data_IF_351220323584
#
_entry.id   IF_351220323584
#
_cell.length_a   1.000
_cell.length_b   1.000
_cell.length_c   1.000
_cell.angle_alpha   90.00
_cell.angle_beta   90.00
_cell.angle_gamma   90.00
#
_symmetry.space_group_name_H-M   'P 1'
#
loop_
_entity.id
_entity.type
_entity.pdbx_description
1 polymer ?
#
# COMPACT_ATOMS: atom_id res chain seq x y z
N UNK A 1 15.41 -12.98 -11.96
CA UNK A 1 14.15 -13.15 -10.87
C UNK A 1 14.00 -12.84 -9.10
N UNK A 2 14.64 -12.99 -8.65
CA UNK A 2 14.91 -12.73 -7.53
C UNK A 2 14.88 -11.31 -6.88
N UNK A 3 16.07 -10.40 -6.99
CA UNK A 3 16.10 -9.26 -6.94
C UNK A 3 14.95 -8.48 -6.99
N UNK A 4 14.09 -8.68 -8.07
CA UNK A 4 12.89 -7.83 -8.38
C UNK A 4 11.76 -8.31 -7.12
N UNK A 5 11.43 -9.49 -6.71
CA UNK A 5 10.54 -10.02 -5.73
C UNK A 5 11.02 -9.29 -4.45
N UNK A 6 12.27 -9.12 -4.28
CA UNK A 6 12.76 -8.56 -2.64
C UNK A 6 12.95 -7.39 -3.11
N UNK A 7 12.83 -6.73 -4.38
CA UNK A 7 12.36 -4.75 -4.37
C UNK A 7 11.59 -4.97 -4.16
N UNK A 8 10.26 -5.95 -4.63
CA UNK A 8 9.28 -5.43 -4.15
C UNK A 8 8.03 -5.14 -2.94
N UNK A 9 9.00 -6.65 -2.23
CA UNK A 9 8.37 -7.13 -0.93
C UNK A 9 9.25 -5.73 0.13
N UNK A 10 10.29 -5.58 -0.18
CA UNK A 10 10.83 -4.49 0.81
C UNK A 10 10.46 -3.01 0.59
N UNK A 11 10.02 -2.31 -0.34
CA UNK A 11 9.01 -1.53 -1.11
C UNK A 11 7.77 -1.40 -0.46
N UNK A 12 6.86 -2.17 -0.57
CA UNK A 12 6.19 -2.86 -0.06
C UNK A 12 5.89 -2.55 1.33
N UNK A 13 6.62 -3.44 1.96
CA UNK A 13 6.99 -3.33 3.58
C UNK A 13 7.19 -1.78 4.35
N UNK A 14 8.22 -1.51 3.15
CA UNK A 14 8.70 0.30 3.63
C UNK A 14 6.86 1.13 3.75
N UNK A 15 6.52 1.00 3.02
CA UNK A 15 5.20 1.66 2.50
C UNK A 15 4.26 1.49 3.86
N UNK A 16 4.01 0.18 3.72
CA UNK A 16 2.93 -0.06 4.97
C UNK A 16 3.66 0.53 6.46
N UNK A 17 4.94 0.47 6.77
CA UNK A 17 5.48 1.18 7.76
C UNK A 17 5.04 2.79 7.55
N UNK A 18 5.14 3.25 6.97
CA UNK A 18 5.16 4.61 6.60
C UNK A 18 3.52 5.28 6.97
N UNK A 19 2.43 4.17 6.84
CA UNK A 19 1.20 4.08 7.34
C UNK A 19 0.97 3.63 9.04
N UNK A 20 1.55 3.64 9.39
CA UNK A 20 1.59 3.24 10.89
C UNK A 20 1.12 4.26 11.85
N UNK A 21 2.09 5.37 11.51
CA UNK A 21 1.47 6.72 12.44
C UNK A 21 0.02 7.33 12.31
N UNK A 22 -0.22 7.06 10.90
CA UNK A 22 -1.64 7.46 10.80
C UNK A 22 -2.62 6.78 10.84
N UNK A 23 -2.84 5.53 11.17
CA UNK A 23 -3.90 4.17 11.32
C UNK A 23 -3.68 4.80 13.54
N UNK A 24 -2.37 4.53 13.71
CA UNK A 24 -2.66 4.73 15.29
C UNK A 24 -2.86 5.64 15.63
N UNK A 25 -2.03 7.33 15.63
CA UNK A 25 -2.41 8.44 16.24
C UNK A 25 -3.02 8.88 15.27
N UNK A 26 -4.07 9.30 14.24
CA UNK A 26 -4.88 9.99 13.68
C UNK A 26 -6.42 9.18 13.95
N UNK A 27 -6.12 7.99 13.41
CA UNK A 27 -7.72 6.64 13.28
C UNK A 27 -7.43 6.71 14.17
N UNK A 28 -6.92 6.16 15.10
CA UNK A 28 -7.01 5.67 16.39
C UNK A 28 -7.37 4.01 16.13
N UNK A 29 -7.25 3.40 15.37
CA UNK A 29 -7.57 1.92 15.08
C UNK A 29 -7.30 1.39 16.26
N UNK A 30 -7.97 0.53 16.53
CA UNK A 30 -7.53 -1.08 17.39
C UNK A 30 -6.50 -1.67 17.04
N UNK A 31 -5.96 -2.87 17.28
CA UNK A 31 -5.04 -3.52 16.81
C UNK A 31 -5.64 -4.52 16.08
N UNK A 32 -6.34 -5.07 15.71
CA UNK A 32 -6.91 -5.82 14.75
C UNK A 32 -7.28 -4.82 13.21
N UNK A 33 -8.11 -3.77 13.67
CA UNK A 33 -7.94 -2.86 12.48
C UNK A 33 -6.78 -2.53 12.15
N UNK A 34 -5.77 -1.89 12.99
CA UNK A 34 -4.54 -1.66 12.19
C UNK A 34 -3.92 -3.23 11.69
N UNK A 35 -3.80 -4.07 11.78
CA UNK A 35 -3.64 -5.31 11.20
C UNK A 35 -3.81 -6.07 10.31
N UNK A 36 -5.07 -5.37 9.92
CA UNK A 36 -6.00 -5.57 8.89
C UNK A 36 -5.58 -4.30 7.96
N UNK A 37 -5.78 -3.40 8.01
CA UNK A 37 -4.99 -2.11 7.70
C UNK A 37 -3.94 -2.39 6.41
N UNK A 38 -2.92 -2.50 7.73
CA UNK A 38 -1.33 -2.19 7.29
C UNK A 38 -1.29 -3.49 6.19
N UNK A 39 -2.18 -4.70 6.29
CA UNK A 39 -1.73 -5.90 5.32
C UNK A 39 -2.32 -5.29 4.41
N UNK A 40 -3.28 -5.08 4.38
CA UNK A 40 -3.93 -4.43 2.89
C UNK A 40 -3.50 -3.19 2.25
N UNK A 41 -2.63 -2.54 3.21
CA UNK A 41 -1.41 -1.40 2.29
C UNK A 41 -0.40 -2.21 2.03
N UNK A 42 -0.06 -3.24 2.17
CA UNK A 42 1.04 -3.87 2.03
C UNK A 42 1.04 -4.93 0.58
N UNK A 43 -0.60 -5.49 0.58
CA UNK A 43 -0.61 -6.23 -0.66
C UNK A 43 -1.21 -5.28 -2.02
N UNK A 44 -1.63 -3.80 -1.86
CA UNK A 44 -1.63 -3.05 -2.39
C UNK A 44 -0.19 -2.02 -2.74
N UNK A 45 0.98 -2.63 -2.17
CA UNK A 45 1.73 -1.91 -2.52
C UNK A 45 2.42 -3.10 -2.99
N UNK A 46 2.16 -4.28 -3.29
CA UNK A 46 2.93 -5.50 -3.96
C UNK A 46 2.52 -5.55 -5.33
N UNK A 47 0.89 -5.05 -5.31
CA UNK A 47 0.50 -4.99 -6.84
C UNK A 47 0.69 -3.89 -7.74
N UNK A 48 1.01 -2.60 -6.79
CA UNK A 48 1.65 -1.22 -7.62
C UNK A 48 2.78 -1.76 -8.11
N UNK A 49 3.80 -2.14 -6.96
CA UNK A 49 5.00 -2.42 -7.87
C UNK A 49 5.68 -3.59 -8.84
N UNK A 50 4.53 -4.53 -8.77
CA UNK A 50 4.50 -5.82 -9.46
C UNK A 50 3.84 -5.53 -11.16
N UNK A 51 2.24 -4.59 -11.08
CA UNK A 51 2.18 -3.94 -12.20
C UNK A 51 2.96 -2.95 -13.06
N UNK A 52 3.66 -2.06 -12.57
CA UNK A 52 5.12 -1.19 -12.58
C UNK A 52 6.25 -2.30 -13.02
N UNK A 53 6.56 -3.37 -12.31
CA UNK A 53 7.57 -4.15 -12.84
C UNK A 53 7.94 -4.49 -14.19
N UNK A 54 6.22 -4.84 -14.92
CA UNK A 54 6.28 -5.72 -15.79
C UNK A 54 5.31 -4.44 -17.34
N UNK A 55 5.01 -3.37 -16.32
CA UNK A 55 4.98 -2.16 -17.59
C UNK A 55 5.90 -1.10 -17.59
N UNK A 56 6.71 -0.98 -16.89
CA UNK A 56 7.47 0.14 -16.64
C UNK A 56 6.73 1.24 -16.94
N UNK A 57 5.24 1.57 -16.29
CA UNK A 57 4.71 2.76 -16.20
C UNK A 57 4.37 2.95 -15.03
N UNK A 58 4.25 4.58 -14.53
CA UNK A 58 4.23 4.84 -13.32
C UNK A 58 2.11 5.18 -13.76
N UNK A 59 1.83 5.25 -14.56
CA UNK A 59 0.68 5.71 -14.66
C UNK A 59 -0.63 4.43 -13.54
N UNK A 60 -0.15 3.67 -14.37
CA UNK A 60 -1.11 2.13 -12.98
C UNK A 60 -0.78 2.31 -11.47
N UNK A 61 0.69 3.01 -11.16
CA UNK A 61 0.24 3.05 -10.12
C UNK A 61 -0.13 4.07 -9.49
N UNK A 62 -0.52 5.54 -9.76
CA UNK A 62 -0.75 6.73 -9.74
C UNK A 62 -2.70 6.11 -9.56
N UNK A 63 -2.77 5.63 -10.75
CA UNK A 63 -4.47 5.42 -10.85
C UNK A 63 -4.86 4.52 -9.62
N UNK A 64 -3.83 3.04 -9.53
CA UNK A 64 -4.09 2.58 -8.27
C UNK A 64 -4.36 2.81 -7.13
N UNK A 65 -3.31 3.89 -6.87
CA UNK A 65 -3.29 4.72 -5.72
C UNK A 65 -4.45 5.83 -5.46
N UNK A 66 -5.02 7.14 -6.61
CA UNK A 66 -5.98 7.65 -6.26
C UNK A 66 -7.61 6.74 -6.25
N UNK A 67 -7.73 5.53 -6.77
CA UNK A 67 -8.74 4.90 -6.66
C UNK A 67 -9.15 4.00 -5.34
N UNK A 68 -7.57 3.73 -4.76
CA UNK A 68 -7.65 3.22 -3.18
C UNK A 68 -7.88 4.54 -2.15
N UNK A 69 -7.70 5.07 -2.73
CA UNK A 69 -8.02 6.57 -1.53
C UNK A 69 -9.64 7.53 -1.62
N UNK A 70 -9.86 6.62 -2.65
CA UNK A 70 -11.59 7.29 -2.88
C UNK A 70 -12.66 6.72 -2.14
N UNK A 71 -12.55 5.34 -1.65
CA UNK A 71 -13.51 5.08 -0.65
C UNK A 71 -13.21 5.96 0.69
N UNK A 72 -12.32 6.00 1.09
CA UNK A 72 -11.70 6.72 2.19
C UNK A 72 -11.77 8.16 2.47
N UNK A 73 -11.81 8.98 1.24
CA UNK A 73 -12.62 9.94 0.44
C UNK A 73 -13.99 10.43 0.93
N UNK A 74 -14.70 9.09 0.34
CA UNK A 74 -16.35 9.53 -0.14
C UNK A 74 -16.97 8.80 1.07
N UNK A 75 -16.60 7.85 1.68
CA UNK A 75 -17.52 6.74 2.42
C UNK A 75 -16.39 6.80 4.48
N UNK A 76 -15.91 7.86 3.95
CA UNK A 76 -15.17 8.51 5.62
C UNK A 76 -16.04 9.60 6.46
#
# INVERSE_FOLDING_TARGET
>A
MGKEWTANLITSVVWAVIHVPVTVFVWKFDLYSSVVYLLLVTLFGVGSAWVFARTKNVTSSILLHVLWQWPIILFR
#
